data_IF_128847129369
#
_entry.id   IF_128847129369
#
_cell.length_a   1.000
_cell.length_b   1.000
_cell.length_c   1.000
_cell.angle_alpha   90.00
_cell.angle_beta   90.00
_cell.angle_gamma   90.00
#
_symmetry.space_group_name_H-M   'P 1'
#
loop_
_entity.id
_entity.type
_entity.pdbx_description
1 polymer ?
#
# COMPACT_ATOMS: atom_id res chain seq x y z
N UNK A 1 -19.29 20.06 -30.01
CA UNK A 1 -18.62 18.83 -28.81
C UNK A 1 -17.68 19.05 -27.99
N UNK A 2 -17.32 19.52 -26.71
CA UNK A 2 -16.13 19.08 -26.10
C UNK A 2 -16.21 17.61 -25.96
N UNK A 3 -15.36 17.20 -26.43
CA UNK A 3 -15.26 15.37 -25.97
C UNK A 3 -15.10 15.65 -24.29
N UNK A 4 -16.42 14.78 -23.99
CA UNK A 4 -16.34 14.15 -22.20
C UNK A 4 -15.03 14.13 -21.40
N UNK A 5 -13.99 14.41 -21.37
CA UNK A 5 -12.98 14.43 -20.30
C UNK A 5 -12.44 12.69 -19.92
N UNK A 6 -11.83 11.90 -20.69
CA UNK A 6 -12.13 11.03 -20.50
C UNK A 6 -11.54 10.59 -18.88
N UNK A 7 -12.17 10.13 -18.30
CA UNK A 7 -11.43 9.83 -16.71
C UNK A 7 -10.93 8.14 -16.64
N UNK A 8 -11.57 7.49 -17.61
CA UNK A 8 -10.95 5.87 -17.46
C UNK A 8 -10.46 5.18 -18.54
N UNK A 9 -9.43 4.76 -18.61
CA UNK A 9 -8.81 3.55 -19.86
C UNK A 9 -9.33 2.24 -19.54
N UNK A 10 -9.61 1.28 -20.67
CA UNK A 10 -9.57 0.15 -20.49
C UNK A 10 -7.90 -0.43 -20.80
N UNK A 11 -7.72 -1.33 -19.72
CA UNK A 11 -6.35 -2.11 -19.82
C UNK A 11 -6.73 -3.71 -19.87
N UNK A 12 -5.89 -4.41 -20.88
CA UNK A 12 -6.16 -5.82 -20.91
C UNK A 12 -4.76 -6.64 -20.12
N UNK A 13 -5.38 -7.47 -19.16
CA UNK A 13 -4.54 -8.38 -18.64
C UNK A 13 -4.25 -9.60 -19.72
N UNK A 14 -3.00 -9.75 -20.26
CA UNK A 14 -2.78 -10.70 -21.36
C UNK A 14 -2.93 -12.45 -20.77
N UNK A 15 -2.45 -12.63 -19.24
CA UNK A 15 -2.52 -13.67 -18.36
C UNK A 15 -4.17 -13.93 -18.45
N UNK A 16 -4.86 -13.36 -18.37
CA UNK A 16 -6.80 -13.67 -18.15
C UNK A 16 -7.13 -13.71 -19.28
N UNK A 17 -6.72 -13.33 -20.99
CA UNK A 17 -7.33 -13.20 -22.11
C UNK A 17 -6.92 -14.50 -23.09
N UNK A 18 -8.52 -14.80 -22.98
CA UNK A 18 -8.65 -16.75 -23.71
C UNK A 18 -8.20 -16.23 -25.15
N UNK A 19 -8.70 -15.47 -25.54
CA UNK A 19 -8.91 -14.27 -27.11
C UNK A 19 -9.92 -15.30 -27.81
N UNK A 20 -11.63 -14.67 -27.10
CA UNK A 20 -12.49 -15.04 -27.89
C UNK A 20 -12.75 -14.07 -28.39
N UNK A 21 -12.25 -12.63 -28.45
CA UNK A 21 -11.74 -11.54 -28.92
C UNK A 21 -13.05 -10.66 -29.28
N UNK A 22 -14.34 -11.03 -28.57
CA UNK A 22 -15.50 -10.03 -28.74
C UNK A 22 -14.87 -8.27 -28.11
N UNK A 23 -14.16 -8.09 -27.14
CA UNK A 23 -13.74 -6.80 -27.38
C UNK A 23 -12.87 -6.30 -28.76
N UNK A 24 -13.05 -6.91 -29.63
CA UNK A 24 -12.72 -6.37 -31.15
C UNK A 24 -13.91 -5.60 -31.84
N UNK A 25 -14.84 -6.75 -32.01
CA UNK A 25 -16.33 -6.14 -32.56
C UNK A 25 -17.32 -5.49 -31.79
N UNK A 26 -16.77 -5.15 -30.10
CA UNK A 26 -17.86 -3.96 -30.03
C UNK A 26 -17.29 -3.05 -29.31
N UNK A 27 -15.84 -2.88 -30.06
CA UNK A 27 -14.98 -1.63 -29.35
C UNK A 27 -15.47 -0.29 -30.73
N UNK A 28 -16.26 0.61 -30.14
CA UNK A 28 -16.70 1.91 -31.28
C UNK A 28 -15.51 2.44 -31.85
N UNK A 29 -14.53 2.65 -31.43
CA UNK A 29 -13.17 3.32 -31.58
C UNK A 29 -12.21 2.27 -32.43
N UNK A 30 -12.36 1.09 -31.99
CA UNK A 30 -11.14 0.32 -32.74
C UNK A 30 -10.01 -0.08 -31.35
N UNK A 31 -10.28 0.75 -30.47
CA UNK A 31 -8.92 1.13 -30.06
C UNK A 31 -8.42 -0.49 -28.88
N UNK A 32 -9.17 -1.52 -29.07
CA UNK A 32 -9.27 -2.84 -29.10
C UNK A 32 -8.21 -4.12 -29.76
N UNK A 33 -8.59 -3.36 -30.92
CA UNK A 33 -7.90 -4.13 -32.59
C UNK A 33 -6.47 -3.47 -32.17
N UNK A 34 -5.41 -4.35 -31.89
CA UNK A 34 -4.30 -4.09 -31.90
C UNK A 34 -3.58 -5.24 -31.90
N UNK A 35 -2.31 -5.36 -33.00
CA UNK A 35 -1.56 -6.57 -33.29
C UNK A 35 -0.59 -6.78 -31.99
N UNK A 36 -0.48 -6.35 -31.03
CA UNK A 36 0.00 -6.31 -29.80
C UNK A 36 -0.70 -7.05 -28.40
N UNK A 37 -1.95 -6.80 -28.98
CA UNK A 37 -2.95 -7.25 -27.81
C UNK A 37 -2.64 -6.02 -26.92
N UNK A 38 -2.35 -4.90 -27.14
CA UNK A 38 -2.49 -3.65 -26.20
C UNK A 38 -3.60 -2.89 -26.25
N UNK A 39 -4.36 -2.34 -25.40
CA UNK A 39 -5.08 -1.00 -26.06
C UNK A 39 -5.01 0.11 -26.04
N UNK A 40 -5.41 0.78 -27.26
CA UNK A 40 -4.46 1.66 -27.73
C UNK A 40 -5.01 2.92 -26.54
N UNK A 41 -4.58 3.52 -25.95
CA UNK A 41 -5.15 4.88 -24.87
C UNK A 41 -5.77 5.89 -26.12
N UNK A 42 -4.84 6.15 -26.75
CA UNK A 42 -5.58 7.35 -27.61
C UNK A 42 -6.43 7.48 -28.24
N UNK A 43 -7.35 5.80 -29.07
CA UNK A 43 -8.21 5.74 -29.18
C UNK A 43 -9.76 5.73 -28.63
N UNK A 44 -9.27 4.74 -27.12
CA UNK A 44 -10.14 4.91 -25.61
C UNK A 44 -10.99 5.83 -25.35
N UNK A 45 -11.85 5.66 -25.80
CA UNK A 45 -13.28 6.66 -24.89
C UNK A 45 -13.50 6.64 -23.84
N UNK A 46 -13.31 5.65 -22.73
CA UNK A 46 -13.55 4.84 -21.71
C UNK A 46 -14.81 4.38 -20.92
N UNK A 47 -15.59 3.46 -22.46
CA UNK A 47 -17.12 3.74 -22.75
C UNK A 47 -17.17 2.55 -21.77
N UNK A 48 -16.28 1.71 -21.71
CA UNK A 48 -16.48 0.08 -21.17
C UNK A 48 -16.87 -1.43 -21.60
N UNK A 49 -17.11 -1.31 -23.18
CA UNK A 49 -18.06 -2.07 -23.31
C UNK A 49 -16.67 -3.29 -23.72
N UNK A 50 -15.90 -3.20 -23.92
CA UNK A 50 -14.85 -3.87 -24.22
C UNK A 50 -14.65 -4.97 -22.83
N UNK A 51 -15.00 -4.33 -21.89
CA UNK A 51 -14.70 -4.78 -20.10
C UNK A 51 -16.07 -6.02 -20.15
N UNK A 52 -17.41 -5.05 -20.62
CA UNK A 52 -18.56 -5.63 -20.00
C UNK A 52 -18.84 -7.04 -21.37
N UNK A 53 -18.41 -6.97 -22.29
CA UNK A 53 -18.50 -8.13 -23.57
C UNK A 53 -17.16 -9.21 -22.75
N UNK A 54 -16.43 -8.90 -22.42
CA UNK A 54 -15.14 -9.87 -22.38
C UNK A 54 -15.40 -11.20 -21.31
N UNK A 55 -15.42 -12.48 -21.72
CA UNK A 55 -16.15 -13.59 -21.24
C UNK A 55 -15.11 -14.25 -19.96
N UNK A 56 -13.49 -14.22 -20.18
CA UNK A 56 -12.98 -14.25 -19.20
C UNK A 56 -12.51 -13.37 -17.82
N UNK A 57 -13.34 -11.86 -18.43
CA UNK A 57 -12.79 -11.00 -17.55
C UNK A 57 -11.45 -10.36 -17.63
N UNK A 58 -10.86 -10.01 -18.58
CA UNK A 58 -9.37 -9.77 -18.90
C UNK A 58 -9.40 -8.39 -18.57
N UNK A 59 -10.28 -7.94 -18.86
CA UNK A 59 -10.10 -6.23 -19.11
C UNK A 59 -10.87 -5.51 -18.13
N UNK A 60 -10.20 -4.75 -17.60
CA UNK A 60 -10.52 -3.98 -16.77
C UNK A 60 -10.54 -2.47 -16.98
N UNK A 61 -11.62 -1.59 -16.33
CA UNK A 61 -11.38 0.11 -16.44
C UNK A 61 -10.79 0.41 -15.34
N UNK A 62 -9.57 1.06 -15.48
CA UNK A 62 -8.44 2.12 -14.78
C UNK A 62 -8.60 3.06 -15.08
N UNK A 63 -8.45 4.08 -13.56
CA UNK A 63 -8.83 5.58 -13.86
C UNK A 63 -7.29 5.87 -14.40
N UNK A 64 -7.64 7.59 -14.67
CA UNK A 64 -6.42 8.12 -15.36
C UNK A 64 -5.80 9.37 -14.20
N UNK A 65 -6.34 9.56 -13.40
CA UNK A 65 -6.07 9.47 -11.71
C UNK A 65 -6.25 8.72 -10.64
N UNK A 66 -5.12 8.97 -10.36
CA UNK A 66 -5.13 7.67 -9.13
C UNK A 66 -5.63 8.98 -7.53
N UNK A 67 -6.02 8.40 -6.81
CA UNK A 67 -6.44 9.17 -5.45
C UNK A 67 -4.91 9.58 -5.00
N UNK A 68 -4.58 10.52 -4.16
CA UNK A 68 -3.61 11.13 -3.82
C UNK A 68 -3.06 10.82 -2.58
N UNK A 69 -1.82 10.07 -2.59
CA UNK A 69 -0.80 9.80 -1.16
C UNK A 69 -1.63 10.12 0.04
N UNK A 70 -2.27 9.68 1.06
CA UNK A 70 -2.34 9.12 1.89
C UNK A 70 -1.24 9.56 2.70
N UNK A 71 -1.46 10.81 3.11
CA UNK A 71 -0.34 11.17 4.83
C UNK A 71 -0.13 10.14 5.74
N UNK A 72 1.00 9.62 6.42
CA UNK A 72 1.25 8.95 7.52
C UNK A 72 2.19 9.80 8.01
N UNK A 73 1.86 9.73 9.63
CA UNK A 73 2.47 10.44 10.49
C UNK A 73 3.80 9.58 10.95
N UNK A 74 4.94 10.74 11.01
CA UNK A 74 6.35 10.35 11.37
C UNK A 74 6.16 9.07 12.58
N UNK A 75 5.30 9.10 13.28
CA UNK A 75 5.54 7.88 14.35
C UNK A 75 5.59 6.59 13.95
N UNK A 76 4.75 6.51 12.43
CA UNK A 76 4.38 4.83 11.67
C UNK A 76 5.52 4.97 10.81
N UNK A 77 5.70 5.68 9.96
CA UNK A 77 7.00 5.78 8.82
C UNK A 77 8.22 5.76 9.64
N UNK A 78 8.47 6.48 10.39
CA UNK A 78 10.05 6.16 10.95
C UNK A 78 10.33 4.31 11.50
N UNK A 79 9.45 4.03 12.13
CA UNK A 79 9.80 3.11 12.78
C UNK A 79 9.42 1.63 11.16
N UNK A 80 8.65 1.74 10.04
CA UNK A 80 8.21 1.06 9.46
C UNK A 80 9.16 0.90 8.32
N UNK A 81 9.98 1.96 8.08
CA UNK A 81 10.91 2.34 7.07
C UNK A 81 12.26 1.11 7.47
N UNK A 82 12.46 1.70 9.02
CA UNK A 82 13.50 1.27 9.81
C UNK A 82 13.51 -0.50 9.87
N UNK A 83 12.18 -0.90 9.70
CA UNK A 83 11.77 -2.56 9.41
C UNK A 83 11.91 -3.03 7.92
N UNK A 84 11.80 -1.88 7.17
CA UNK A 84 11.75 -2.51 5.97
C UNK A 84 13.14 -2.22 5.38
N UNK A 85 14.37 -2.11 5.96
CA UNK A 85 15.55 -1.55 6.19
C UNK A 85 16.31 -3.11 6.65
N UNK A 86 15.76 -3.32 8.04
CA UNK A 86 16.25 -4.73 8.72
C UNK A 86 15.39 -5.85 7.75
N UNK A 87 14.86 -6.14 7.23
CA UNK A 87 14.21 -7.06 6.61
C UNK A 87 14.77 -6.80 5.23
N UNK A 88 15.71 -5.64 4.34
CA UNK A 88 16.65 -5.89 3.51
C UNK A 88 17.88 -6.33 3.55
N UNK A 89 18.39 -6.25 5.27
CA UNK A 89 19.23 -6.47 5.63
C UNK A 89 19.16 -8.06 6.01
N UNK A 90 18.20 -9.29 6.20
CA UNK A 90 17.62 -10.15 6.40
C UNK A 90 17.68 -11.04 5.18
N UNK A 91 17.26 -10.05 4.21
CA UNK A 91 16.97 -11.20 3.05
C UNK A 91 18.30 -11.17 2.31
N UNK A 92 18.67 -9.91 2.60
CA UNK A 92 20.78 -10.61 1.86
C UNK A 92 21.56 -11.71 2.91
N UNK A 93 21.30 -11.64 4.10
CA UNK A 93 22.02 -12.57 4.46
C UNK A 93 20.87 -14.17 4.80
N UNK A 94 19.65 -14.60 4.35
CA UNK A 94 19.47 -15.52 3.66
C UNK A 94 19.23 -15.89 2.63
N UNK A 95 19.77 -14.77 1.63
CA UNK A 95 20.46 -15.19 0.19
C UNK A 95 21.45 -16.10 0.51
N UNK A 96 22.76 -15.13 0.99
CA UNK A 96 24.17 -15.69 1.23
C UNK A 96 23.83 -16.98 2.32
N UNK A 97 23.07 -17.15 2.66
CA UNK A 97 23.15 -18.55 3.28
C UNK A 97 22.17 -19.12 2.50
N UNK A 98 21.54 -19.35 1.62
CA UNK A 98 21.15 -19.90 0.54
C UNK A 98 22.12 -20.64 -0.21
N UNK A 99 22.96 -19.85 -0.60
CA UNK A 99 24.35 -19.64 -1.88
C UNK A 99 25.37 -20.25 -1.16
N UNK A 100 25.71 -20.25 0.55
CA UNK A 100 26.75 -21.03 0.88
C UNK A 100 26.00 -22.26 1.58
N UNK A 101 25.33 -22.77 0.91
CA UNK A 101 24.86 -23.96 1.29
C UNK A 101 25.52 -25.06 1.25
N UNK A 102 25.94 -26.24 1.60
CA UNK A 102 26.56 -27.32 0.83
C UNK A 102 25.39 -28.72 0.89
N UNK A 103 24.51 -28.82 1.45
CA UNK A 103 23.15 -29.49 1.14
C UNK A 103 21.65 -28.71 0.42
N UNK A 104 21.14 -29.52 -0.35
CA UNK A 104 20.00 -28.88 -0.52
C UNK A 104 18.98 -28.62 0.15
N UNK A 105 18.74 -28.99 1.34
CA UNK A 105 17.81 -28.73 2.58
C UNK A 105 18.33 -27.18 2.90
N UNK A 106 19.07 -27.09 3.57
CA UNK A 106 19.26 -25.44 3.95
C UNK A 106 19.41 -24.80 2.73
N UNK A 107 20.16 -25.03 1.89
CA UNK A 107 20.17 -24.08 0.17
C UNK A 107 18.54 -23.26 0.05
N UNK A 108 17.32 -24.38 -0.16
CA UNK A 108 16.12 -24.37 0.11
C UNK A 108 15.11 -23.57 0.75
N UNK A 109 15.89 -23.59 2.11
CA UNK A 109 15.66 -23.18 3.56
C UNK A 109 15.77 -21.60 3.54
N UNK A 110 17.34 -21.30 2.85
CA UNK A 110 17.58 -19.96 2.80
C UNK A 110 16.66 -19.16 1.57
N UNK A 111 16.60 -20.09 1.22
CA UNK A 111 15.96 -19.44 -0.91
C UNK A 111 14.43 -19.22 0.14
N UNK A 112 13.34 -19.45 0.91
CA UNK A 112 12.34 -19.62 1.19
C UNK A 112 12.82 -18.17 2.40
N UNK A 113 13.50 -18.04 3.22
CA UNK A 113 13.68 -16.94 4.56
C UNK A 113 13.73 -15.97 3.41
N UNK A 114 14.60 -15.71 2.34
CA UNK A 114 14.95 -14.80 1.66
C UNK A 114 13.43 -13.89 1.02
N UNK A 115 12.41 -14.96 0.64
CA UNK A 115 11.98 -14.59 0.13
C UNK A 115 10.62 -14.36 0.93
N UNK A 116 10.09 -14.92 2.23
CA UNK A 116 9.42 -14.66 2.90
C UNK A 116 9.78 -12.77 3.50
N UNK A 117 11.55 -12.87 4.06
CA UNK A 117 11.27 -11.72 4.33
C UNK A 117 11.41 -10.50 3.64
N UNK A 118 11.80 -10.64 2.30
CA UNK A 118 11.06 -9.80 1.10
C UNK A 118 9.41 -9.27 0.93
N UNK A 119 9.27 -10.30 1.52
CA UNK A 119 7.18 -9.93 1.01
C UNK A 119 6.88 -9.04 2.11
N UNK A 120 7.49 -8.94 3.51
CA UNK A 120 7.22 -8.20 4.17
C UNK A 120 7.75 -7.05 4.30
N UNK A 121 9.27 -7.04 3.68
CA UNK A 121 9.56 -5.53 3.23
C UNK A 121 9.07 -4.92 2.38
N UNK A 122 8.46 -5.32 1.26
CA UNK A 122 7.37 -5.15 -0.10
C UNK A 122 6.42 -4.37 0.75
N UNK A 123 5.61 -5.16 1.83
CA UNK A 123 4.75 -5.36 2.41
C UNK A 123 4.32 -3.48 3.24
N UNK A 124 5.38 -3.61 4.01
CA UNK A 124 6.02 -2.00 4.69
C UNK A 124 6.49 -1.23 3.91
N UNK A 125 7.30 -1.30 2.96
CA UNK A 125 7.18 0.05 1.68
C UNK A 125 5.52 0.59 0.84
N UNK A 126 4.62 -0.94 0.86
CA UNK A 126 3.78 -0.66 0.69
C UNK A 126 3.07 0.35 1.12
N UNK A 127 2.78 0.10 2.66
CA UNK A 127 2.01 0.51 3.88
C UNK A 127 2.94 1.82 3.88
N UNK A 128 3.71 2.08 3.71
CA UNK A 128 4.32 3.08 3.96
C UNK A 128 4.38 4.76 2.65
N UNK A 129 3.25 4.04 1.81
CA UNK A 129 3.34 5.17 1.02
C UNK A 129 4.11 5.34 -0.68
N UNK A 130 4.59 4.26 -1.12
CA UNK A 130 5.01 3.71 -2.31
C UNK A 130 4.10 2.95 -2.93
N UNK A 131 2.70 2.95 -3.18
CA UNK A 131 1.88 2.35 -3.75
C UNK A 131 0.89 2.74 -4.87
N UNK A 132 0.99 4.55 -5.03
CA UNK A 132 0.89 4.84 -5.73
C UNK A 132 1.73 5.57 -7.15
N UNK A 133 1.77 5.13 -8.13
CA UNK A 133 2.02 5.94 -9.14
C UNK A 133 2.32 7.05 -9.57
N UNK A 134 1.16 7.90 -9.17
CA UNK A 134 1.52 9.59 -9.14
C UNK A 134 1.81 10.22 -7.99
N UNK A 135 1.96 9.24 -6.83
CA UNK A 135 1.98 9.96 -5.50
C UNK A 135 3.37 10.94 -5.85
N UNK A 136 4.05 12.09 -5.38
CA UNK A 136 4.62 12.33 -4.71
C UNK A 136 6.32 11.74 -4.22
N UNK A 137 5.75 10.70 -3.35
CA UNK A 137 6.56 9.84 -3.11
C UNK A 137 7.47 8.90 -4.37
N UNK A 138 6.40 8.26 -5.11
CA UNK A 138 7.01 8.09 -6.39
C UNK A 138 7.75 8.74 -7.06
N UNK A 139 7.73 10.03 -7.60
CA UNK A 139 8.21 10.58 -8.25
C UNK A 139 9.66 11.25 -7.43
N UNK A 140 9.59 11.57 -5.83
CA UNK A 140 10.81 11.27 -5.39
C UNK A 140 12.05 10.50 -5.44
N UNK A 141 11.56 9.31 -5.29
CA UNK A 141 12.03 7.91 -5.41
C UNK A 141 12.60 7.67 -6.63
N UNK A 142 12.16 7.56 -7.96
CA UNK A 142 12.37 7.88 -9.28
C UNK A 142 13.35 9.31 -9.51
N UNK A 143 13.68 10.25 -9.02
CA UNK A 143 14.52 11.66 -9.14
C UNK A 143 15.43 11.04 -8.49
N UNK A 144 15.49 10.50 -6.90
CA UNK A 144 16.62 10.19 -6.43
C UNK A 144 17.51 8.82 -6.54
N UNK A 145 16.70 7.79 -7.84
CA UNK A 145 17.48 6.40 -8.55
C UNK A 145 17.77 7.39 -9.67
N UNK A 146 17.47 8.27 -10.40
CA UNK A 146 17.89 9.02 -11.28
C UNK A 146 19.59 10.10 -11.09
N UNK A 147 19.28 10.55 -9.88
CA UNK A 147 20.91 11.38 -9.45
C UNK A 147 21.53 10.39 -9.02
N UNK A 148 21.39 9.36 -8.10
CA UNK A 148 21.97 8.53 -7.99
C UNK A 148 21.90 7.05 -7.99
N UNK A 149 21.88 6.44 -8.98
CA UNK A 149 21.41 5.45 -9.70
C UNK A 149 22.27 4.20 -8.59
N UNK A 150 21.62 2.77 -8.38
CA UNK A 150 22.11 2.20 -7.28
C UNK A 150 23.30 0.83 -8.27
N UNK A 151 23.20 0.90 -9.48
CA UNK A 151 24.76 0.53 -10.18
C UNK A 151 24.67 0.82 -11.38
N UNK A 152 26.22 0.46 -12.14
CA UNK A 152 26.23 1.25 -13.14
C UNK A 152 25.10 0.87 -14.43
N UNK A 153 24.35 -0.47 -14.44
CA UNK A 153 23.92 -0.98 -15.52
C UNK A 153 22.24 -0.50 -14.93
N UNK A 154 22.18 0.80 -14.07
CA UNK A 154 20.54 0.95 -13.79
C UNK A 154 20.03 2.00 -14.97
N UNK A 155 18.72 1.07 -15.45
CA UNK A 155 18.55 1.81 -16.59
C UNK A 155 17.67 3.60 -16.41
N UNK A 156 18.71 4.22 -16.05
CA UNK A 156 18.41 5.84 -15.72
C UNK A 156 17.47 6.18 -16.63
N UNK A 157 17.13 6.28 -17.74
CA UNK A 157 16.75 6.72 -18.71
C UNK A 157 15.36 6.28 -18.95
N UNK A 158 14.66 5.14 -18.39
CA UNK A 158 13.60 4.46 -18.30
C UNK A 158 13.13 5.38 -17.14
N UNK A 159 13.23 5.61 -16.11
CA UNK A 159 13.05 6.59 -14.70
C UNK A 159 12.89 7.71 -15.45
N UNK A 160 13.91 8.15 -16.11
CA UNK A 160 13.56 9.71 -16.71
C UNK A 160 12.08 9.43 -17.29
N UNK A 161 12.21 8.30 -18.18
CA UNK A 161 10.66 8.19 -19.06
C UNK A 161 9.61 8.23 -18.74
N UNK A 162 9.45 7.66 -17.20
CA UNK A 162 8.56 7.64 -16.11
C UNK A 162 8.02 9.07 -15.47
N UNK A 163 9.36 9.70 -14.82
CA UNK A 163 8.74 11.05 -14.68
C UNK A 163 8.20 12.44 -15.53
N UNK A 164 8.32 11.73 -16.58
CA UNK A 164 7.56 12.66 -18.19
C UNK A 164 5.90 12.09 -18.39
N UNK A 165 6.02 10.50 -17.94
CA UNK A 165 4.65 10.49 -18.52
C UNK A 165 3.57 10.19 -17.51
N UNK A 166 4.26 10.36 -16.05
CA UNK A 166 3.28 9.38 -14.83
C UNK A 166 3.35 10.95 -14.40
N UNK A 167 1.93 11.98 -14.34
CA UNK A 167 2.06 13.24 -13.25
C UNK A 167 1.50 12.99 -11.72
N UNK A 168 2.21 13.73 -11.40
CA UNK A 168 2.24 14.25 -9.66
C UNK A 168 1.00 14.75 -9.20
N UNK A 169 0.29 13.78 -8.52
CA UNK A 169 -1.10 14.21 -8.30
C UNK A 169 -1.42 14.99 -6.51
N UNK A 170 0.02 14.57 -5.50
CA UNK A 170 -0.49 14.82 -4.28
C UNK A 170 -0.89 16.03 -3.87
N UNK A 171 -0.63 17.31 -4.95
CA UNK A 171 -0.69 18.85 -4.81
C UNK A 171 -2.31 18.90 -4.77
N UNK A 172 -3.34 17.77 -5.48
CA UNK A 172 -4.96 18.35 -5.39
C UNK A 172 -5.59 18.33 -3.56
N UNK A 173 -4.42 17.91 -3.08
CA UNK A 173 -5.15 17.84 -1.38
C UNK A 173 -4.31 18.72 -0.50
N UNK A 174 -3.34 19.60 -0.98
CA UNK A 174 -3.21 20.58 0.02
C UNK A 174 -3.77 21.36 0.27
N UNK A 175 -5.17 21.54 -0.10
CA UNK A 175 -6.38 22.67 -0.15
C UNK A 175 -7.67 21.68 0.70
N UNK A 176 -7.46 20.17 1.18
CA UNK A 176 -8.39 19.84 1.76
C UNK A 176 -7.78 19.49 3.38
N UNK A 177 -6.55 19.01 3.17
CA UNK A 177 -5.54 18.78 4.74
C UNK A 177 -5.96 19.76 6.18
N UNK A 178 -6.10 21.35 5.08
CA UNK A 178 -6.20 22.44 5.80
C UNK A 178 -7.69 22.46 7.10
N UNK A 179 -8.64 22.01 6.15
CA UNK A 179 -9.96 22.20 6.49
C UNK A 179 -10.18 21.14 7.85
N UNK A 180 -9.19 19.60 8.42
CA UNK A 180 -9.82 18.66 8.81
C UNK A 180 -9.27 19.31 10.29
N UNK A 181 -8.03 19.87 10.04
CA UNK A 181 -7.18 20.00 11.27
C UNK A 181 -7.64 21.07 12.65
N UNK A 182 -8.92 21.63 12.29
CA UNK A 182 -9.57 21.98 13.33
C UNK A 182 -10.59 21.87 14.17
N UNK A 183 -11.49 20.92 13.87
CA UNK A 183 -12.60 20.51 14.60
C UNK A 183 -12.22 18.91 15.47
N UNK A 184 -11.90 19.10 16.55
CA UNK A 184 -12.10 18.60 17.67
C UNK A 184 -12.18 19.73 18.94
N UNK A 185 -13.99 19.91 18.82
CA UNK A 185 -14.51 20.70 19.98
C UNK A 185 -14.81 19.75 21.04
N UNK A 186 -14.30 20.21 22.32
CA UNK A 186 -14.40 19.19 23.30
C UNK A 186 -15.73 19.63 23.77
N UNK A 187 -16.65 18.60 24.01
CA UNK A 187 -17.96 18.66 25.22
C UNK A 187 -18.18 17.27 26.22
N UNK A 188 -17.52 17.76 27.23
CA UNK A 188 -17.85 17.79 27.93
C UNK A 188 -19.88 17.26 28.97
N UNK A 189 -20.24 16.40 29.34
CA UNK A 189 -21.03 16.46 29.91
C UNK A 189 -21.21 15.50 31.18
N UNK A 190 -21.23 15.70 32.34
CA UNK A 190 -21.41 15.61 33.77
C UNK A 190 -22.68 14.43 34.05
N UNK A 191 -22.67 13.70 34.58
CA UNK A 191 -23.84 12.90 35.34
C UNK A 191 -23.19 11.90 36.41
N UNK A 192 -24.21 11.81 37.77
CA UNK A 192 -23.41 11.82 39.21
C UNK A 192 -23.55 10.21 39.05
N UNK A 193 -23.13 9.96 40.71
CA UNK A 193 -23.26 8.88 41.72
C UNK A 193 -22.63 7.91 42.14
N UNK A 194 -22.14 7.61 42.67
CA UNK A 194 -21.19 6.26 43.46
C UNK A 194 -19.82 6.23 43.81
N UNK A 195 -19.26 6.35 44.83
CA UNK A 195 -17.18 6.03 44.94
C UNK A 195 -17.75 4.98 44.31
N UNK A 196 -16.61 4.78 43.34
CA UNK A 196 -16.22 3.62 42.34
C UNK A 196 -15.00 2.99 43.54
N UNK A 197 -15.04 1.87 43.54
CA UNK A 197 -13.39 1.17 43.93
C UNK A 197 -12.28 0.93 43.14
N UNK A 198 -11.17 1.52 44.09
CA UNK A 198 -9.73 1.43 43.12
C UNK A 198 -9.78 0.62 41.89
N UNK A 199 -9.97 1.09 41.25
CA UNK A 199 -9.37 -0.07 39.80
C UNK A 199 -8.11 0.92 39.31
N UNK A 200 -7.07 -0.05 38.46
CA UNK A 200 -6.20 0.59 37.69
C UNK A 200 -6.91 0.30 36.04
N UNK A 201 -6.46 0.87 35.49
CA UNK A 201 -6.62 0.79 33.69
C UNK A 201 -5.58 0.89 33.29
N UNK A 202 -5.55 -0.40 32.53
CA UNK A 202 -4.19 -0.93 31.37
C UNK A 202 -4.75 -0.58 30.03
N UNK A 203 -3.63 -0.64 29.39
CA UNK A 203 -3.58 -0.51 27.87
C UNK A 203 -3.05 -1.37 27.36
N UNK A 204 -3.36 -3.06 26.44
CA UNK A 204 -2.98 -3.84 25.77
C UNK A 204 -2.20 -3.31 24.83
N UNK A 205 -0.43 -4.10 25.11
CA UNK A 205 0.15 -4.04 23.83
C UNK A 205 0.30 -4.49 22.70
N UNK A 206 -0.70 -5.54 22.76
CA UNK A 206 -0.92 -6.48 21.89
C UNK A 206 -2.12 -6.01 21.00
N UNK A 207 -3.54 -5.56 21.14
CA UNK A 207 -4.81 -5.11 20.19
C UNK A 207 -4.94 -3.60 20.44
N UNK A 208 -4.31 -3.01 21.96
CA UNK A 208 -4.72 -1.35 21.82
C UNK A 208 -5.85 -1.20 22.88
N UNK A 209 -6.77 -2.40 23.72
CA UNK A 209 -7.89 -2.59 24.51
C UNK A 209 -7.23 -2.03 25.70
N UNK A 210 -8.33 -0.40 25.93
CA UNK A 210 -8.14 -0.58 27.55
C UNK A 210 -9.29 -0.87 28.51
N UNK A 211 -8.74 -0.83 29.25
CA UNK A 211 -9.77 -1.73 30.36
C UNK A 211 -9.75 -1.42 31.83
N UNK A 212 -10.49 -1.62 32.59
CA UNK A 212 -10.23 -1.50 34.13
C UNK A 212 -10.42 -2.67 35.07
N UNK A 213 -9.07 -2.97 35.86
CA UNK A 213 -9.29 -4.16 37.12
C UNK A 213 -8.86 -3.84 38.21
N UNK A 214 -9.91 -4.43 39.34
CA UNK A 214 -9.84 -4.75 40.30
C UNK A 214 -8.55 -4.23 41.56
N UNK A 215 -8.28 -3.38 42.12
CA UNK A 215 -7.16 -3.51 43.00
C UNK A 215 -6.89 -4.45 43.56
N UNK A 216 -5.63 -5.39 43.07
CA UNK A 216 -5.25 -6.75 43.34
C UNK A 216 -5.80 -7.63 42.98
N UNK A 217 -6.24 -7.58 41.59
CA UNK A 217 -6.50 -8.70 40.54
C UNK A 217 -5.76 -8.79 39.49
N UNK A 218 -5.36 -10.09 38.99
CA UNK A 218 -3.90 -10.09 37.84
C UNK A 218 -4.50 -9.72 36.57
N UNK A 219 -4.01 -8.83 36.09
CA UNK A 219 -4.61 -8.13 34.77
C UNK A 219 -4.58 -8.98 33.65
N UNK A 220 -6.24 -9.07 33.01
CA UNK A 220 -5.66 -10.15 31.71
C UNK A 220 -6.54 -9.27 30.95
N UNK A 221 -6.20 -8.82 29.46
CA UNK A 221 -6.82 -8.38 28.74
C UNK A 221 -7.91 -9.24 27.98
N UNK A 222 -9.54 -8.45 28.29
CA UNK A 222 -10.28 -9.14 27.64
C UNK A 222 -10.42 -9.36 26.13
N UNK A 223 -10.05 -9.04 25.23
CA UNK A 223 -10.25 -8.88 24.40
C UNK A 223 -8.86 -9.89 23.02
N UNK A 224 -7.79 -9.90 23.50
CA UNK A 224 -6.77 -10.98 23.69
C UNK A 224 -6.32 -12.05 24.38
N UNK A 225 -6.56 -12.25 25.50
CA UNK A 225 -6.12 -12.75 26.41
C UNK A 225 -4.52 -12.80 27.17
N UNK A 226 -3.98 -11.56 26.55
CA UNK A 226 -2.62 -11.17 27.09
C UNK A 226 -2.40 -10.77 28.76
N UNK A 227 -1.55 -11.64 29.24
CA UNK A 227 -1.13 -11.12 30.50
C UNK A 227 -0.05 -10.14 30.86
N UNK A 228 0.10 -9.87 31.96
CA UNK A 228 0.51 -8.87 32.77
C UNK A 228 1.79 -7.85 31.84
N UNK A 229 3.07 -9.27 31.63
CA UNK A 229 3.60 -8.93 30.69
C UNK A 229 3.52 -7.72 29.11
N UNK A 230 2.35 -7.93 28.52
CA UNK A 230 2.00 -6.94 27.54
C UNK A 230 0.88 -6.06 27.93
N UNK A 231 0.71 -5.59 29.05
CA UNK A 231 -0.34 -4.49 29.27
C UNK A 231 0.66 -3.69 30.53
N UNK A 232 0.77 -2.13 29.83
CA UNK A 232 0.59 -0.62 30.69
C UNK A 232 -0.05 -0.13 31.27
N UNK A 233 0.14 0.21 32.19
CA UNK A 233 -0.46 0.82 33.33
C UNK A 233 -0.86 2.02 32.87
N UNK A 234 -2.09 3.04 32.62
CA UNK A 234 -2.18 3.89 32.37
C UNK A 234 -2.80 5.34 33.81
N UNK A 235 -3.51 4.48 34.60
CA UNK A 235 -3.82 5.11 35.96
C UNK A 235 -4.01 4.13 36.59
N UNK A 236 -3.80 4.10 37.89
CA UNK A 236 -3.76 3.50 39.20
C UNK A 236 -3.42 4.23 40.78
#
# INVERSE_FOLDING_TARGET
MMAAEKTHIAVRNLRLCTKDCLCLYVCPTGASDTENSIIDPDKCIGCGECAAACPSGAISMVPLSYPPQQVKSETVLAPALAMAHEKTRTEQLARALAASAEDEGTGRLGAAFARATRLVAEDLLRESGYMLPQSKNTHDLLRALVTAPPSEDFPAAAAERLLELIPENDAAEDAAVDATANAVEDTATDAAAGAPPATCTYRCLMCGAVFDVPEGETPVCPACGAGEDYLELIVG
#
